data_IF_849938381795
#
_entry.id   IF_849938381795
#
_cell.length_a   1.000
_cell.length_b   1.000
_cell.length_c   1.000
_cell.angle_alpha   90.00
_cell.angle_beta   90.00
_cell.angle_gamma   90.00
#
_symmetry.space_group_name_H-M   'P 1'
#
loop_
_entity.id
_entity.type
_entity.pdbx_description
1 polymer ?
#
# COMPACT_ATOMS: atom_id res chain seq x y z
N UNK A 1 -29.92 -30.28 -15.76
CA UNK A 1 -29.96 -28.98 -14.54
C UNK A 1 -28.44 -28.54 -14.47
N UNK A 2 -28.28 -26.83 -14.69
CA UNK A 2 -27.49 -26.56 -14.09
C UNK A 2 -27.29 -26.93 -12.54
N UNK A 3 -26.61 -27.14 -11.98
CA UNK A 3 -26.06 -26.90 -10.34
C UNK A 3 -26.31 -25.53 -9.88
N UNK A 4 -27.20 -25.35 -9.05
CA UNK A 4 -27.08 -23.68 -9.20
C UNK A 4 -25.55 -23.22 -7.62
N UNK A 5 -25.03 -22.47 -8.01
CA UNK A 5 -23.68 -22.00 -7.50
C UNK A 5 -24.51 -21.46 -6.07
N UNK A 6 -23.34 -22.81 -5.24
CA UNK A 6 -23.72 -22.37 -3.62
C UNK A 6 -22.53 -21.24 -3.27
N UNK A 7 -23.17 -19.75 -3.26
CA UNK A 7 -22.28 -19.20 -2.23
C UNK A 7 -22.25 -18.23 -0.91
N UNK A 8 -21.50 -18.39 -0.05
CA UNK A 8 -21.06 -17.93 1.35
C UNK A 8 -21.05 -16.64 1.57
N UNK A 9 -21.47 -15.94 2.76
CA UNK A 9 -21.18 -14.14 2.46
C UNK A 9 -19.72 -14.17 2.99
N UNK A 10 -19.42 -13.15 2.36
CA UNK A 10 -17.51 -13.06 3.39
C UNK A 10 -18.00 -12.17 3.83
N UNK A 11 -17.31 -11.94 5.34
CA UNK A 11 -17.15 -11.19 5.87
C UNK A 11 -15.98 -10.25 5.82
N UNK A 12 -15.87 -9.34 5.16
CA UNK A 12 -14.86 -8.22 4.72
C UNK A 12 -14.00 -7.90 5.62
N UNK A 13 -14.26 -7.91 6.84
CA UNK A 13 -14.00 -7.03 7.94
C UNK A 13 -12.42 -8.10 8.46
N UNK A 14 -13.10 -9.89 8.33
CA UNK A 14 -11.92 -10.65 8.85
C UNK A 14 -10.62 -10.84 7.93
N UNK A 15 -10.84 -10.41 6.58
CA UNK A 15 -9.60 -10.91 5.63
C UNK A 15 -9.49 -9.45 5.24
N UNK A 16 -9.49 -8.43 6.07
CA UNK A 16 -8.87 -7.18 5.39
C UNK A 16 -7.63 -7.08 6.59
N UNK A 17 -6.46 -6.22 5.66
CA UNK A 17 -5.03 -5.83 6.47
C UNK A 17 -5.57 -5.42 7.62
N UNK A 18 -4.91 -5.34 8.80
CA UNK A 18 -5.16 -3.97 9.63
C UNK A 18 -5.28 -2.56 9.46
N UNK A 19 -6.27 -1.84 9.13
CA UNK A 19 -5.87 -0.12 8.88
C UNK A 19 -6.14 0.58 9.74
N UNK A 20 -5.77 1.68 9.48
CA UNK A 20 -6.22 2.74 10.91
C UNK A 20 -6.56 4.06 10.22
N UNK A 21 -7.50 4.84 9.93
CA UNK A 21 -7.97 5.94 9.80
C UNK A 21 -7.76 6.21 8.06
N UNK A 22 -8.38 4.74 7.49
CA UNK A 22 -8.75 4.44 6.16
C UNK A 22 -7.37 4.21 5.51
N UNK A 23 -5.76 4.01 6.06
CA UNK A 23 -5.06 3.20 5.33
C UNK A 23 -4.71 2.01 5.89
N UNK A 24 -3.69 1.30 5.13
CA UNK A 24 -3.05 0.20 5.88
C UNK A 24 -2.08 1.02 7.40
N UNK A 25 -1.92 -0.02 8.71
CA UNK A 25 -0.93 0.22 9.33
C UNK A 25 0.53 0.65 9.32
N UNK A 26 0.56 0.14 8.44
CA UNK A 26 2.27 0.09 8.02
C UNK A 26 2.46 1.29 7.29
N UNK A 27 1.56 1.69 6.59
CA UNK A 27 1.85 2.81 6.12
C UNK A 27 1.37 4.25 6.92
N UNK A 28 0.35 3.93 7.46
CA UNK A 28 0.24 4.94 8.85
C UNK A 28 1.37 5.07 9.56
N UNK A 29 2.03 4.16 10.33
CA UNK A 29 3.45 4.35 10.92
C UNK A 29 4.15 4.73 9.99
N UNK A 30 4.77 4.54 8.60
CA UNK A 30 5.72 5.38 8.07
C UNK A 30 5.09 6.80 7.56
N UNK A 31 3.79 6.72 7.75
CA UNK A 31 3.73 8.26 7.37
C UNK A 31 3.94 9.17 8.81
N UNK A 32 3.83 8.80 10.00
CA UNK A 32 3.95 9.13 10.84
C UNK A 32 5.56 9.45 11.41
N UNK A 33 6.30 8.22 10.78
CA UNK A 33 7.69 8.77 11.29
C UNK A 33 8.45 9.85 10.40
N UNK A 34 8.04 9.24 9.27
CA UNK A 34 8.54 9.96 8.09
C UNK A 34 7.59 12.09 8.29
N UNK A 35 6.92 11.77 9.30
CA UNK A 35 6.51 13.61 9.26
C UNK A 35 7.45 13.54 10.85
N UNK A 36 7.44 13.44 11.62
CA UNK A 36 8.63 13.44 12.73
C UNK A 36 9.64 13.82 12.12
N UNK A 37 10.20 13.11 11.42
CA UNK A 37 11.50 13.10 10.69
C UNK A 37 11.89 14.58 10.09
N UNK A 38 10.82 15.04 9.21
CA UNK A 38 10.04 16.04 8.78
C UNK A 38 10.39 17.56 9.44
N UNK A 39 9.75 17.05 10.57
CA UNK A 39 9.35 18.03 11.41
C UNK A 39 10.93 18.51 12.43
N UNK A 40 11.64 17.73 12.80
CA UNK A 40 12.77 18.04 13.31
C UNK A 40 13.99 18.38 12.62
N UNK A 41 13.74 18.12 11.31
CA UNK A 41 14.67 19.06 10.04
C UNK A 41 14.07 20.09 10.15
N UNK A 42 12.82 20.64 9.36
CA UNK A 42 12.39 22.01 9.29
C UNK A 42 11.74 22.81 10.24
N UNK A 43 11.36 22.32 11.74
CA UNK A 43 11.33 22.57 12.63
C UNK A 43 10.03 23.76 12.19
N UNK A 44 8.49 23.30 11.08
CA UNK A 44 7.68 23.95 10.98
C UNK A 44 6.63 23.43 11.24
N UNK A 45 5.29 24.49 11.79
CA UNK A 45 4.37 23.80 11.35
C UNK A 45 3.71 22.48 10.24
N UNK A 46 3.62 23.48 8.82
CA UNK A 46 3.94 23.19 7.72
C UNK A 46 3.40 21.81 7.18
N UNK A 47 4.89 20.78 7.84
CA UNK A 47 4.70 19.66 8.05
C UNK A 47 3.79 18.64 8.16
N UNK A 48 2.87 19.12 9.43
CA UNK A 48 1.24 18.86 9.65
C UNK A 48 0.67 18.57 8.11
N UNK A 49 0.68 19.98 7.25
CA UNK A 49 -0.14 19.50 6.45
C UNK A 49 0.23 18.34 4.84
N UNK A 50 1.80 18.67 5.01
CA UNK A 50 2.65 17.79 4.00
C UNK A 50 2.27 16.38 4.91
N UNK A 51 2.38 16.09 5.66
CA UNK A 51 1.80 14.44 6.75
C UNK A 51 0.35 14.22 6.34
N UNK A 52 -0.59 15.39 6.15
CA UNK A 52 -2.21 14.90 5.78
C UNK A 52 -2.27 15.06 4.25
N UNK A 53 -1.53 15.34 3.83
CA UNK A 53 -1.23 15.42 1.96
C UNK A 53 -0.90 13.81 1.41
N UNK A 54 0.38 13.32 2.35
CA UNK A 54 0.68 12.18 2.19
C UNK A 54 -0.25 11.23 2.69
N UNK A 55 -0.94 11.57 3.66
CA UNK A 55 -1.69 10.40 3.89
C UNK A 55 -3.20 10.52 3.31
N UNK A 56 -3.82 11.46 2.71
CA UNK A 56 -4.91 11.82 2.09
C UNK A 56 -4.56 10.89 0.71
N UNK A 57 -3.38 11.33 -0.14
CA UNK A 57 -2.81 10.02 -1.48
C UNK A 57 -3.03 8.91 -0.68
N UNK A 58 -2.10 8.40 0.69
CA UNK A 58 -2.54 6.40 1.00
C UNK A 58 -3.78 6.63 0.90
N UNK A 59 -4.86 7.13 1.48
CA UNK A 59 -6.42 6.60 1.48
C UNK A 59 -6.77 6.14 0.84
N UNK A 60 -6.57 7.43 -1.17
CA UNK A 60 -6.99 7.58 -2.14
C UNK A 60 -6.67 6.19 -2.46
N UNK A 61 -5.40 5.60 -2.54
CA UNK A 61 -4.97 4.30 -2.94
C UNK A 61 -5.34 3.07 -1.95
N UNK A 62 -5.73 3.31 -1.39
CA UNK A 62 -6.40 2.31 -0.49
C UNK A 62 -7.95 1.70 -0.35
N UNK A 63 -8.38 3.03 -1.26
CA UNK A 63 -9.91 2.67 -1.78
C UNK A 63 -10.03 1.78 -3.29
N UNK A 64 -9.12 1.67 -3.91
CA UNK A 64 -9.00 0.30 -4.84
C UNK A 64 -9.12 -1.04 -4.24
N UNK A 65 -7.62 -0.73 -3.63
CA UNK A 65 -7.01 -1.83 -2.68
C UNK A 65 -6.36 -1.58 -1.56
N UNK A 66 -6.85 -2.41 -0.69
CA UNK A 66 -6.82 -1.90 0.82
C UNK A 66 -5.52 -2.14 1.36
N UNK A 67 -4.79 -3.99 0.35
CA UNK A 67 -3.12 -4.34 0.95
C UNK A 67 -2.51 -3.09 -0.38
N UNK A 68 -2.26 -2.34 -0.74
CA UNK A 68 -1.73 -1.80 -2.18
C UNK A 68 -0.22 -1.86 -1.70
N UNK A 69 0.47 -0.84 -0.15
CA UNK A 69 1.34 -0.67 0.24
C UNK A 69 1.98 -1.80 0.66
N UNK A 70 1.36 -2.95 1.45
CA UNK A 70 2.03 -4.70 1.94
C UNK A 70 2.34 -5.27 0.19
N UNK A 71 1.43 -5.22 -1.00
CA UNK A 71 2.06 -5.64 -2.04
C UNK A 71 3.14 -4.71 -3.04
N UNK A 72 2.89 -3.12 -2.63
CA UNK A 72 4.00 -2.80 -2.90
C UNK A 72 5.09 -3.16 -2.25
N UNK A 73 5.61 -3.04 -1.19
CA UNK A 73 6.96 -3.55 -0.61
C UNK A 73 7.57 -5.27 -1.16
N UNK A 74 6.26 -5.72 -0.88
CA UNK A 74 6.26 -7.19 -1.51
C UNK A 74 7.00 -7.04 -2.98
N UNK A 75 6.39 -6.58 -3.86
CA UNK A 75 6.77 -6.14 -4.90
C UNK A 75 8.06 -6.19 -5.04
N UNK A 76 8.66 -4.55 -4.56
CA UNK A 76 9.77 -4.26 -4.80
C UNK A 76 11.46 -5.30 -3.34
N UNK A 77 10.64 -5.93 -2.49
CA UNK A 77 11.55 -6.58 -2.00
C UNK A 77 12.09 -8.04 -3.03
N UNK A 78 10.97 -9.24 -3.29
CA UNK A 78 11.20 -10.23 -3.75
C UNK A 78 10.92 -10.14 -5.14
N UNK A 79 10.50 -8.95 -5.94
CA UNK A 79 10.29 -9.02 -6.99
C UNK A 79 11.16 -7.68 -8.14
N UNK A 80 12.57 -7.65 -7.75
CA UNK A 80 12.28 -6.04 -8.27
C UNK A 80 12.51 -6.69 -10.03
N UNK A 81 12.55 -5.21 -10.63
CA UNK A 81 12.90 -5.20 -11.83
C UNK A 81 14.22 -5.45 -12.63
N UNK A 82 14.29 -6.53 -12.91
CA UNK A 82 15.11 -7.12 -14.12
C UNK A 82 16.24 -6.19 -15.17
N UNK A 83 16.90 -6.47 -15.38
CA UNK A 83 17.86 -5.54 -16.75
C UNK A 83 17.21 -5.74 -17.86
N UNK A 84 16.53 -6.90 -18.46
CA UNK A 84 16.09 -7.11 -19.66
C UNK A 84 14.72 -6.82 -19.40
N UNK A 85 13.95 -6.30 -18.49
CA UNK A 85 12.52 -5.95 -18.36
C UNK A 85 11.76 -5.15 -19.21
N UNK A 86 12.65 -4.10 -19.67
CA UNK A 86 12.39 -3.21 -21.01
C UNK A 86 11.96 -3.71 -22.38
N UNK A 87 12.70 -5.06 -22.33
CA UNK A 87 12.77 -6.30 -23.72
C UNK A 87 10.97 -6.79 -23.71
N UNK A 88 11.49 -7.65 -22.40
CA UNK A 88 10.36 -8.55 -21.94
C UNK A 88 8.72 -8.07 -21.57
N UNK A 89 9.12 -6.86 -21.10
CA UNK A 89 7.89 -6.28 -20.17
C UNK A 89 7.67 -7.57 -18.82
N UNK A 90 8.32 -8.15 -18.57
CA UNK A 90 7.80 -8.82 -17.62
C UNK A 90 9.53 -9.23 -16.84
N UNK A 91 9.48 -9.51 -15.63
CA UNK A 91 10.44 -10.27 -14.98
C UNK A 91 11.06 -11.58 -15.10
N UNK A 92 12.10 -11.95 -16.38
CA UNK A 92 12.26 -13.70 -16.53
C UNK A 92 12.58 -14.42 -15.52
N UNK A 93 12.73 -15.23 -15.38
CA UNK A 93 13.23 -16.03 -14.20
C UNK A 93 14.58 -16.55 -15.41
N UNK A 94 14.80 -16.43 -16.40
CA UNK A 94 16.63 -16.83 -16.57
C UNK A 94 17.52 -15.63 -16.50
N UNK A 95 18.93 -15.85 -16.55
CA UNK A 95 19.72 -14.57 -16.92
C UNK A 95 19.73 -13.88 -17.97
#
# INVERSE_FOLDING_TARGET
MSEELRRDTLFVALTRPQMFAGVTYTFFVINAIASVELFLIFRAWWVLLAALVIHGIGMLACLEEPRIFDLWITRVRNCPRVRNHAIWRCNSYRP
#
